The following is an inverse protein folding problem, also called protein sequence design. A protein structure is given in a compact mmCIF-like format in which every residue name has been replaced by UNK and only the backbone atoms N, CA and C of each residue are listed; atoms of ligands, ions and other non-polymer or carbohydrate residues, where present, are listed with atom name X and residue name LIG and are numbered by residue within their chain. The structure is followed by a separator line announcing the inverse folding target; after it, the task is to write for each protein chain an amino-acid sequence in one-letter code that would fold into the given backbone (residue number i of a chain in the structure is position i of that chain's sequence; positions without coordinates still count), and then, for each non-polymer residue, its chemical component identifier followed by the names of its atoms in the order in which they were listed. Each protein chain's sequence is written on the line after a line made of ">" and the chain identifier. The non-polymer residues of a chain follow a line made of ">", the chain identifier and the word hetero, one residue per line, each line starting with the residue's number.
data_IF_545932264436
#
_entry.id   IF_545932264436
#
_cell.length_a   1.000
_cell.length_b   1.000
_cell.length_c   1.000
_cell.angle_alpha   90.00
_cell.angle_beta   90.00
_cell.angle_gamma   90.00
#
_symmetry.space_group_name_H-M   'P 1'
#
loop_
_entity.id
_entity.type
_entity.pdbx_description
1 polymer ?
#
# COMPACT_ATOMS: atom_id res chain seq x y z
N UNK A 1 75.77 35.40 -29.08
CA UNK A 1 76.38 34.88 -27.93
C UNK A 1 75.54 34.21 -27.03
N UNK A 2 76.03 32.87 -27.59
CA UNK A 2 75.78 31.57 -26.93
C UNK A 2 76.21 30.84 -25.53
N UNK A 3 75.53 31.04 -24.28
CA UNK A 3 75.92 30.88 -23.47
C UNK A 3 75.70 28.61 -23.44
N UNK A 4 76.72 28.73 -22.78
CA UNK A 4 77.21 27.17 -22.87
C UNK A 4 76.37 26.17 -21.45
N UNK A 5 76.06 24.86 -22.34
CA UNK A 5 74.85 23.95 -21.59
C UNK A 5 75.43 23.93 -20.52
N UNK A 6 75.28 23.96 -19.17
CA UNK A 6 75.70 23.25 -17.76
C UNK A 6 74.72 21.97 -17.82
N UNK A 7 75.08 20.82 -17.95
CA UNK A 7 74.78 19.91 -17.53
C UNK A 7 75.52 19.17 -15.72
N UNK A 8 74.28 19.16 -15.39
CA UNK A 8 74.67 18.71 -13.97
C UNK A 8 74.83 16.81 -14.20
N UNK A 9 75.90 16.86 -13.14
CA UNK A 9 75.98 15.04 -13.17
C UNK A 9 74.30 14.60 -12.37
N UNK A 10 73.83 13.53 -12.84
CA UNK A 10 72.86 12.87 -12.54
C UNK A 10 73.22 12.45 -11.05
N UNK A 11 72.03 11.97 -9.99
CA UNK A 11 72.75 11.75 -8.74
C UNK A 11 72.93 9.72 -8.78
N UNK A 12 74.17 9.89 -8.18
CA UNK A 12 75.10 8.39 -8.36
C UNK A 12 74.02 7.54 -7.19
N UNK A 13 73.03 7.06 -7.69
CA UNK A 13 72.40 5.64 -7.50
C UNK A 13 73.68 4.47 -6.81
N UNK A 14 73.80 4.64 -5.07
CA UNK A 14 74.73 3.31 -4.78
C UNK A 14 74.44 2.32 -5.31
N UNK A 15 75.19 1.35 -5.76
CA UNK A 15 74.89 -0.24 -5.83
C UNK A 15 74.28 -1.09 -5.14
N UNK A 16 73.05 -1.78 -5.81
CA UNK A 16 71.97 -2.38 -5.10
C UNK A 16 72.54 -3.51 -4.10
N UNK A 17 73.87 -3.69 -3.87
CA UNK A 17 74.32 -4.74 -2.97
C UNK A 17 74.78 -4.64 -1.87
N UNK A 18 74.51 -3.57 -0.97
CA UNK A 18 75.21 -3.16 0.72
C UNK A 18 73.98 -3.29 1.50
N UNK A 19 72.44 -3.68 1.51
CA UNK A 19 71.88 -3.96 2.47
C UNK A 19 71.94 -5.61 2.84
N UNK A 20 73.13 -5.51 3.99
CA UNK A 20 72.98 -6.70 4.55
C UNK A 20 72.23 -7.30 4.98
N UNK A 21 71.74 -8.44 4.79
CA UNK A 21 70.63 -9.47 5.06
C UNK A 21 70.20 -9.68 6.84
N UNK A 22 71.38 -9.55 7.81
CA UNK A 22 71.38 -9.39 8.94
C UNK A 22 71.02 -7.99 9.72
N UNK A 23 70.76 -6.72 8.98
CA UNK A 23 69.80 -5.21 8.56
C UNK A 23 68.40 -5.77 9.28
N UNK A 24 67.81 -7.14 8.72
CA UNK A 24 66.30 -6.86 8.45
C UNK A 24 65.22 -7.01 9.54
N UNK A 25 65.37 -6.33 10.62
CA UNK A 25 64.27 -6.67 11.61
C UNK A 25 63.21 -6.77 11.22
N UNK A 26 62.76 -8.32 11.40
CA UNK A 26 61.20 -8.65 10.96
C UNK A 26 60.52 -7.99 11.11
N UNK A 27 59.78 -7.54 10.98
CA UNK A 27 58.05 -6.64 11.21
C UNK A 27 57.24 -7.05 12.58
N UNK A 28 56.90 -6.56 13.36
CA UNK A 28 56.09 -6.84 14.71
C UNK A 28 54.94 -7.83 14.26
N UNK A 29 54.85 -9.39 14.49
CA UNK A 29 54.04 -9.67 14.04
C UNK A 29 52.33 -8.80 14.52
N UNK A 30 51.51 -8.09 13.49
CA UNK A 30 50.60 -7.83 13.80
C UNK A 30 49.49 -8.79 14.73
N UNK A 31 48.79 -8.77 15.48
CA UNK A 31 47.61 -9.57 16.36
C UNK A 31 46.93 -10.17 14.84
N UNK A 32 46.50 -11.16 14.39
CA UNK A 32 45.93 -11.52 13.36
C UNK A 32 44.09 -10.55 14.13
N UNK A 33 43.77 -10.11 13.16
CA UNK A 33 42.18 -9.59 13.41
C UNK A 33 42.12 -10.22 14.15
N UNK A 34 40.36 -9.89 15.53
CA UNK A 34 39.67 -11.27 15.43
C UNK A 34 38.48 -11.74 14.56
N UNK A 35 38.99 -13.39 14.79
CA UNK A 35 38.04 -13.43 13.54
C UNK A 35 36.53 -13.59 13.79
N UNK A 36 35.72 -12.66 12.77
CA UNK A 36 34.59 -12.08 12.72
C UNK A 36 33.58 -13.24 13.31
N UNK A 37 32.97 -13.18 14.77
CA UNK A 37 31.94 -14.81 15.07
C UNK A 37 30.73 -14.46 13.87
N UNK A 38 30.71 -16.20 14.07
CA UNK A 38 29.75 -16.43 12.78
C UNK A 38 28.87 -16.10 12.84
N UNK A 39 27.65 -14.93 11.95
CA UNK A 39 27.11 -14.46 11.74
C UNK A 39 26.01 -15.59 12.24
N UNK A 40 25.08 -15.23 13.11
CA UNK A 40 24.02 -16.46 13.41
C UNK A 40 22.86 -16.00 12.30
N UNK A 41 22.98 -16.78 10.94
CA UNK A 41 21.88 -16.38 10.47
C UNK A 41 20.80 -16.58 10.48
N UNK A 42 19.81 -16.32 10.47
CA UNK A 42 18.41 -15.88 10.89
C UNK A 42 17.40 -16.99 10.19
N UNK A 43 18.45 -17.86 9.34
CA UNK A 43 17.79 -19.41 8.81
C UNK A 43 17.95 -20.23 10.53
N UNK A 44 18.44 -20.19 11.74
CA UNK A 44 18.33 -21.32 12.37
C UNK A 44 16.89 -21.09 12.67
N UNK A 45 15.86 -21.06 12.70
CA UNK A 45 14.34 -20.91 13.20
C UNK A 45 14.20 -22.43 12.71
N UNK A 46 13.89 -23.40 13.46
CA UNK A 46 13.53 -24.52 13.24
C UNK A 46 12.34 -25.09 12.84
N UNK A 47 12.12 -25.32 11.20
CA UNK A 47 11.17 -25.76 10.77
C UNK A 47 9.98 -25.59 11.34
N UNK A 48 9.94 -26.28 12.52
CA UNK A 48 8.36 -26.51 13.09
C UNK A 48 8.18 -25.63 13.96
N UNK A 49 9.04 -24.68 14.22
CA UNK A 49 8.71 -23.08 14.78
C UNK A 49 7.63 -21.93 13.99
N UNK A 50 7.80 -22.09 12.58
CA UNK A 50 7.10 -21.19 11.87
C UNK A 50 5.50 -21.38 12.34
N UNK A 51 5.60 -23.09 11.45
CA UNK A 51 4.34 -24.02 11.28
C UNK A 51 3.74 -23.94 12.72
N UNK A 52 4.35 -23.87 13.88
CA UNK A 52 3.37 -23.71 14.94
C UNK A 52 2.26 -22.30 15.46
N UNK A 53 3.29 -20.60 15.44
CA UNK A 53 3.12 -19.61 15.40
C UNK A 53 1.72 -19.45 14.49
N UNK A 54 2.01 -19.98 13.12
CA UNK A 54 0.51 -19.86 11.99
C UNK A 54 0.19 -20.11 12.16
N UNK A 55 -0.05 -21.92 12.67
CA UNK A 55 -1.29 -22.70 13.56
C UNK A 55 -1.94 -22.64 14.47
N UNK A 56 -1.36 -21.77 14.95
CA UNK A 56 -1.48 -21.36 16.69
C UNK A 56 -2.75 -20.01 16.53
N UNK A 57 -1.68 -19.21 15.40
CA UNK A 57 -2.41 -18.17 15.19
C UNK A 57 -3.71 -18.24 14.39
N UNK A 58 -3.92 -18.98 13.31
CA UNK A 58 -4.48 -19.58 12.64
C UNK A 58 -5.88 -19.90 13.32
N UNK A 59 -5.55 -20.99 14.73
CA UNK A 59 -6.78 -21.85 15.06
C UNK A 59 -7.32 -20.66 16.26
N UNK A 60 -6.30 -19.69 16.59
CA UNK A 60 -6.71 -18.60 17.46
C UNK A 60 -7.52 -17.94 16.72
N UNK A 61 -7.36 -17.24 16.20
CA UNK A 61 -8.51 -16.62 14.96
C UNK A 61 -9.72 -17.57 14.43
N UNK A 62 -9.24 -18.32 14.31
CA UNK A 62 -10.74 -19.44 13.84
C UNK A 62 -12.04 -19.72 14.98
N UNK A 63 -11.08 -19.44 15.98
CA UNK A 63 -11.40 -19.57 17.53
C UNK A 63 -12.44 -18.35 18.25
N UNK A 64 -11.64 -17.05 18.12
CA UNK A 64 -11.87 -15.94 17.95
C UNK A 64 -13.05 -15.32 17.15
N UNK A 65 -13.08 -16.04 15.93
CA UNK A 65 -14.33 -15.56 14.87
C UNK A 65 -15.40 -16.59 15.03
N UNK A 66 -14.88 -18.22 15.57
CA UNK A 66 -15.82 -18.98 16.19
C UNK A 66 -16.94 -18.49 17.21
N UNK A 67 -16.46 -17.78 17.84
CA UNK A 67 -17.17 -17.22 19.14
C UNK A 67 -17.42 -15.42 19.20
N UNK A 68 -16.82 -14.61 18.72
CA UNK A 68 -16.52 -13.51 18.61
C UNK A 68 -17.66 -13.03 17.46
N UNK A 69 -17.94 -13.81 16.64
CA UNK A 69 -19.34 -13.98 15.73
C UNK A 69 -20.58 -13.86 16.02
N UNK A 70 -20.44 -15.05 16.61
CA UNK A 70 -22.00 -15.41 17.49
C UNK A 70 -22.32 -14.30 18.96
N UNK A 71 -21.75 -13.78 19.35
CA UNK A 71 -21.69 -12.85 20.30
C UNK A 71 -21.50 -11.62 19.63
N UNK A 72 -21.16 -11.22 18.64
CA UNK A 72 -21.43 -9.84 17.97
C UNK A 72 -22.85 -10.09 17.48
N UNK A 73 -22.91 -10.62 16.22
CA UNK A 73 -24.26 -11.55 16.04
C UNK A 73 -25.39 -10.80 16.68
N UNK A 74 -25.40 -11.75 17.92
CA UNK A 74 -26.36 -11.62 19.05
C UNK A 74 -26.46 -10.06 19.88
N UNK A 75 -25.40 -10.08 19.97
CA UNK A 75 -25.33 -8.05 20.39
C UNK A 75 -26.00 -7.22 19.33
N UNK A 76 -25.60 -7.52 18.63
CA UNK A 76 -26.72 -6.56 17.22
C UNK A 76 -28.37 -7.15 16.82
N UNK A 77 -28.18 -8.61 17.46
CA UNK A 77 -30.11 -8.83 17.56
C UNK A 77 -30.57 -8.65 18.47
N UNK A 78 -30.05 -8.23 19.71
CA UNK A 78 -30.91 -7.34 20.53
C UNK A 78 -30.77 -5.67 20.41
N UNK A 79 -29.81 -5.50 19.93
CA UNK A 79 -29.72 -3.74 19.50
C UNK A 79 -31.15 -3.93 18.33
N UNK A 80 -31.80 -2.83 18.81
CA UNK A 80 -32.79 -2.35 17.23
C UNK A 80 -32.25 -1.42 16.26
N UNK A 81 -31.45 -2.22 15.57
CA UNK A 81 -30.97 -1.29 14.39
C UNK A 81 -31.67 -1.23 13.28
N UNK A 82 -33.21 -1.02 13.55
CA UNK A 82 -34.14 -0.57 12.55
C UNK A 82 -34.03 0.66 11.74
N UNK A 83 -33.33 1.63 12.25
CA UNK A 83 -32.95 2.71 11.58
C UNK A 83 -31.96 2.55 10.63
N UNK A 84 -30.86 2.01 11.06
CA UNK A 84 -29.63 1.53 10.21
C UNK A 84 -30.43 0.65 9.13
N UNK A 85 -31.56 -0.28 9.15
CA UNK A 85 -31.94 -1.23 8.19
C UNK A 85 -32.69 -0.62 7.31
N UNK A 86 -33.58 0.44 7.49
CA UNK A 86 -34.75 1.26 7.15
C UNK A 86 -33.45 2.13 6.07
N UNK A 87 -32.48 2.94 6.91
CA UNK A 87 -31.54 3.40 5.69
C UNK A 87 -30.89 3.11 4.73
N UNK A 88 -30.27 1.78 5.42
CA UNK A 88 -29.92 0.71 4.14
C UNK A 88 -30.90 0.43 2.36
N UNK A 89 -32.31 0.24 3.26
CA UNK A 89 -33.68 -0.41 2.11
C UNK A 89 -33.81 1.31 1.39
N UNK A 90 -33.46 2.40 2.02
CA UNK A 90 -33.63 3.82 1.50
C UNK A 90 -32.62 3.91 -0.16
N UNK A 91 -31.41 2.99 -0.16
CA UNK A 91 -30.11 2.80 -0.70
C UNK A 91 -30.15 2.02 -1.70
N UNK A 92 -30.53 0.39 -0.94
CA UNK A 92 -30.51 -0.74 -1.63
C UNK A 92 -31.88 -0.98 -2.63
N UNK A 93 -32.93 -0.53 -2.07
CA UNK A 93 -34.47 -0.99 -2.54
C UNK A 93 -33.95 -0.25 -4.28
N UNK A 94 -33.89 0.98 -4.16
CA UNK A 94 -33.67 1.47 -5.60
C UNK A 94 -32.64 1.18 -6.21
N UNK A 95 -31.17 0.84 -5.85
CA UNK A 95 -30.73 -0.35 -6.57
C UNK A 95 -30.67 -1.32 -7.16
N UNK A 96 -31.25 -2.13 -6.62
CA UNK A 96 -32.23 -3.25 -6.97
C UNK A 96 -33.19 -3.23 -8.10
N UNK A 97 -34.18 -1.87 -7.65
CA UNK A 97 -35.29 -1.93 -8.99
C UNK A 97 -34.43 -1.56 -10.18
N UNK A 98 -33.61 -0.28 -10.11
CA UNK A 98 -32.71 0.06 -11.05
C UNK A 98 -31.74 -1.26 -12.06
N UNK A 99 -31.53 -1.90 -11.05
CA UNK A 99 -30.77 -3.26 -11.72
C UNK A 99 -31.63 -4.61 -12.08
N UNK A 100 -33.07 -4.68 -11.66
CA UNK A 100 -33.94 -5.45 -11.89
C UNK A 100 -34.84 -4.64 -13.29
N UNK A 101 -34.95 -3.71 -13.36
CA UNK A 101 -35.30 -2.99 -15.07
C UNK A 101 -34.27 -2.99 -15.70
N UNK A 102 -33.15 -2.93 -15.80
CA UNK A 102 -32.12 -3.18 -16.67
C UNK A 102 -31.47 -4.27 -16.81
N UNK A 103 -32.00 -5.70 -16.59
CA UNK A 103 -31.14 -7.01 -16.64
C UNK A 103 -32.06 -7.46 -17.38
N UNK A 104 -33.33 -7.18 -17.73
CA UNK A 104 -34.74 -7.92 -18.75
C UNK A 104 -33.73 -7.96 -19.87
N UNK A 105 -34.02 -9.66 -19.90
CA UNK A 105 -33.68 -9.89 -21.67
C UNK A 105 -31.85 -10.16 -21.74
N UNK A 106 -31.12 -10.00 -20.30
CA UNK A 106 -30.23 -10.52 -20.08
C UNK A 106 -29.86 -11.77 -19.96
N UNK A 107 -28.88 -12.64 -19.87
CA UNK A 107 -28.44 -14.01 -18.99
C UNK A 107 -28.19 -13.36 -17.84
N UNK A 108 -27.80 -12.10 -17.35
CA UNK A 108 -27.89 -12.18 -15.66
C UNK A 108 -29.37 -11.97 -15.25
N UNK A 109 -29.24 -12.65 -13.94
CA UNK A 109 -30.18 -12.08 -13.42
C UNK A 109 -30.41 -10.73 -12.49
N UNK A 110 -31.13 -10.19 -11.86
CA UNK A 110 -31.38 -9.06 -10.96
C UNK A 110 -30.88 -9.26 -9.70
N UNK A 111 -31.16 -10.51 -9.02
CA UNK A 111 -30.35 -10.32 -8.14
C UNK A 111 -28.67 -11.11 -7.55
N UNK A 112 -28.76 -11.57 -9.16
CA UNK A 112 -26.93 -11.70 -9.50
C UNK A 112 -25.98 -10.63 -9.78
N UNK A 113 -26.76 -9.83 -10.91
CA UNK A 113 -26.22 -8.05 -10.67
C UNK A 113 -26.14 -7.69 -9.65
N UNK A 114 -27.36 -7.88 -8.52
CA UNK A 114 -27.03 -6.86 -7.34
C UNK A 114 -25.90 -7.38 -6.20
N UNK A 115 -26.03 -8.97 -6.01
CA UNK A 115 -24.51 -9.76 -5.69
C UNK A 115 -23.17 -8.98 -6.34
N UNK A 116 -23.11 -8.89 -7.55
CA UNK A 116 -22.01 -9.06 -8.17
C UNK A 116 -21.35 -7.29 -7.80
N UNK A 117 -22.42 -6.61 -7.78
CA UNK A 117 -22.53 -4.91 -7.75
C UNK A 117 -22.04 -5.00 -6.47
N UNK A 118 -22.44 -5.42 -4.81
CA UNK A 118 -22.42 -5.50 -3.62
C UNK A 118 -21.32 -5.87 -3.52
N UNK A 119 -20.64 -6.95 -4.00
CA UNK A 119 -19.33 -7.59 -4.18
C UNK A 119 -18.25 -6.71 -4.52
N UNK A 120 -18.64 -5.79 -5.73
CA UNK A 120 -17.62 -5.02 -6.49
C UNK A 120 -17.64 -3.96 -5.32
N UNK A 121 -18.32 -3.38 -4.63
CA UNK A 121 -18.18 -1.82 -3.67
C UNK A 121 -17.19 -2.44 -2.67
N UNK A 122 -17.79 -3.72 -2.21
CA UNK A 122 -16.87 -4.39 -0.89
C UNK A 122 -15.70 -4.39 -1.26
N UNK A 123 -15.17 -5.28 -2.33
CA UNK A 123 -13.69 -5.50 -2.39
C UNK A 123 -13.13 -4.64 -2.78
N UNK A 124 -13.29 -3.27 -3.42
CA UNK A 124 -13.26 -2.04 -3.85
C UNK A 124 -12.68 -1.39 -2.53
N UNK A 125 -13.57 -1.44 -1.89
CA UNK A 125 -13.61 -0.36 -0.36
C UNK A 125 -12.38 -1.54 0.23
N UNK A 126 -12.17 -3.12 0.57
CA UNK A 126 -11.87 -3.14 1.43
C UNK A 126 -10.08 -3.42 0.73
N UNK A 127 -10.02 -3.39 -0.66
CA UNK A 127 -8.91 -2.94 -1.05
C UNK A 127 -8.37 -2.02 -1.24
N UNK A 128 -9.03 -1.01 -1.46
CA UNK A 128 -8.55 0.33 -0.88
C UNK A 128 -7.93 1.00 0.43
N UNK A 129 -8.84 0.30 1.46
CA UNK A 129 -8.26 0.08 3.00
C UNK A 129 -6.50 -0.75 3.25
N UNK A 130 -6.61 -1.73 2.50
CA UNK A 130 -5.90 -2.81 2.56
C UNK A 130 -4.22 -2.29 1.87
N UNK A 131 -4.45 -2.10 0.91
CA UNK A 131 -3.45 -2.03 -0.47
C UNK A 131 -2.97 -0.56 -0.40
N UNK A 132 -3.95 0.63 -0.03
CA UNK A 132 -3.81 2.05 -0.82
C UNK A 132 -4.03 2.35 -2.59
N UNK A 133 -4.16 1.00 -3.18
CA UNK A 133 -4.21 0.82 -4.44
C UNK A 133 -5.01 2.05 -5.56
N UNK A 134 -4.49 3.01 -6.05
CA UNK A 134 -5.36 4.05 -6.66
C UNK A 134 -6.54 3.17 -7.45
N UNK A 135 -5.83 2.08 -8.28
CA UNK A 135 -7.13 1.97 -8.88
C UNK A 135 -8.68 0.97 -8.17
N UNK A 136 -7.87 0.86 -6.68
CA UNK A 136 -9.27 0.33 -5.97
C UNK A 136 -10.54 1.39 -5.63
N UNK A 137 -9.01 2.89 -5.53
CA UNK A 137 -10.22 4.02 -4.93
C UNK A 137 -10.96 4.73 -5.79
N UNK A 138 -10.39 4.27 -7.38
CA UNK A 138 -11.38 4.85 -8.01
C UNK A 138 -12.18 3.60 -8.60
N UNK A 139 -11.98 2.43 -8.87
CA UNK A 139 -13.50 1.82 -8.54
C UNK A 139 -14.41 1.93 -7.50
N UNK A 140 -13.98 2.14 -6.21
CA UNK A 140 -15.27 2.56 -4.57
C UNK A 140 -15.72 4.03 -5.18
N UNK A 141 -14.96 5.39 -5.47
CA UNK A 141 -15.02 6.28 -6.20
C UNK A 141 -16.57 5.95 -7.25
N UNK A 142 -15.75 5.15 -8.16
CA UNK A 142 -17.32 4.95 -9.91
C UNK A 142 -18.21 4.49 -9.47
N UNK A 143 -17.93 3.17 -8.27
CA UNK A 143 -19.12 2.22 -8.00
C UNK A 143 -20.11 3.23 -6.77
N UNK A 144 -19.40 4.38 -6.12
CA UNK A 144 -20.01 5.34 -5.94
C UNK A 144 -21.48 6.11 -6.44
N UNK A 145 -20.72 6.94 -7.23
CA UNK A 145 -21.54 7.77 -8.56
C UNK A 145 -22.48 7.16 -9.24
N UNK A 146 -22.14 5.64 -9.53
CA UNK A 146 -22.96 5.20 -10.39
C UNK A 146 -24.08 4.70 -8.97
N UNK A 147 -23.63 4.14 -7.81
CA UNK A 147 -24.77 3.72 -7.49
C UNK A 147 -25.95 4.80 -6.74
N UNK A 148 -25.30 6.14 -6.38
CA UNK A 148 -26.31 7.46 -6.18
C UNK A 148 -26.97 7.84 -7.73
N UNK A 149 -26.23 7.21 -9.13
CA UNK A 149 -27.19 7.70 -10.25
C UNK A 149 -27.94 6.67 -10.44
N UNK A 150 -28.07 5.64 -9.74
CA UNK A 150 -29.36 4.30 -9.72
C UNK A 150 -30.29 4.19 -8.92
N UNK A 151 -29.75 4.94 -7.44
CA UNK A 151 -30.86 5.59 -6.50
C UNK A 151 -32.26 6.94 -6.96
N UNK A 152 -30.86 8.03 -8.08
CA UNK A 152 -31.40 9.01 -8.53
C UNK A 152 -32.90 8.76 -9.38
N UNK A 153 -32.47 7.24 -10.49
CA UNK A 153 -33.02 7.12 -11.36
C UNK A 153 -34.22 6.28 -10.68
N UNK A 154 -34.22 5.36 -9.91
CA UNK A 154 -35.11 4.61 -9.30
C UNK A 154 -36.04 4.91 -7.98
N UNK A 155 -35.51 5.70 -7.89
CA UNK A 155 -35.92 6.01 -6.35
C UNK A 155 -37.61 6.95 -6.46
N UNK A 156 -38.79 6.93 -5.98
CA UNK A 156 -39.60 7.14 -6.35
C UNK A 156 -39.95 8.60 -5.86
N UNK A 157 -41.02 9.35 -6.95
CA UNK A 157 -40.27 10.65 -7.43
C UNK A 157 -40.68 11.76 -6.11
N UNK A 158 -41.45 11.36 -4.70
CA UNK A 158 -41.71 12.13 -4.22
C UNK A 158 -40.36 12.55 -2.94
N UNK A 159 -39.39 10.82 -2.83
CA UNK A 159 -38.75 10.87 -1.50
C UNK A 159 -37.28 10.86 -2.83
N UNK A 160 -36.99 10.64 -3.93
CA UNK A 160 -35.76 10.88 -4.57
C UNK A 160 -34.72 11.74 -4.28
N UNK A 161 -35.07 13.11 -4.21
CA UNK A 161 -33.75 13.94 -3.43
C UNK A 161 -33.27 13.83 -1.93
N UNK A 162 -33.98 13.22 -1.30
CA UNK A 162 -34.30 12.60 0.06
C UNK A 162 -33.03 11.15 0.05
N UNK A 163 -33.60 10.38 -0.62
CA UNK A 163 -32.69 8.96 -1.39
C UNK A 163 -31.62 9.25 -1.88
N UNK A 164 -31.03 10.16 -2.69
CA UNK A 164 -30.27 10.17 -3.58
C UNK A 164 -29.34 10.98 -2.44
N UNK A 165 -29.69 11.91 -1.45
CA UNK A 165 -28.42 12.79 -0.29
C UNK A 165 -27.73 11.39 0.68
N UNK A 166 -29.12 11.04 0.96
CA UNK A 166 -28.44 9.70 2.17
C UNK A 166 -27.62 8.98 1.28
N UNK A 167 -27.83 8.55 0.03
CA UNK A 167 -26.66 7.67 -0.48
C UNK A 167 -25.58 8.17 -0.92
N UNK A 168 -25.62 9.92 -1.16
CA UNK A 168 -24.03 10.49 -0.68
C UNK A 168 -23.53 10.24 0.70
N UNK A 169 -23.82 10.68 1.28
CA UNK A 169 -23.81 10.59 2.83
C UNK A 169 -23.32 9.20 2.75
N UNK A 170 -23.92 8.30 2.65
CA UNK A 170 -23.39 6.48 2.55
C UNK A 170 -21.72 6.69 2.00
N UNK A 171 -21.76 6.55 0.59
CA UNK A 171 -20.68 6.91 0.04
C UNK A 171 -19.20 7.79 0.94
N UNK A 172 -19.47 8.85 1.34
CA UNK A 172 -18.59 9.68 2.07
C UNK A 172 -18.28 9.45 3.30
N UNK A 173 -19.20 8.64 3.83
CA UNK A 173 -18.82 8.17 5.17
C UNK A 173 -17.60 6.54 4.87
N UNK A 174 -17.80 6.31 3.82
CA UNK A 174 -17.37 4.95 3.45
C UNK A 174 -15.83 5.74 2.87
N UNK A 175 -15.98 6.95 1.95
CA UNK A 175 -14.80 7.20 1.53
C UNK A 175 -13.56 7.65 2.13
N UNK A 176 -13.89 8.22 3.38
CA UNK A 176 -13.07 8.31 4.38
C UNK A 176 -11.66 7.12 4.89
N UNK A 177 -12.94 5.66 4.48
CA UNK A 177 -11.94 4.65 4.62
C UNK A 177 -10.96 4.19 3.31
N UNK A 178 -12.28 4.77 2.27
CA UNK A 178 -11.02 4.22 0.76
C UNK A 178 -9.81 5.61 0.76
N UNK A 179 -10.35 6.29 1.15
CA UNK A 179 -9.06 7.45 0.65
C UNK A 179 -8.23 7.93 1.86
N UNK A 180 -8.04 7.08 2.71
CA UNK A 180 -6.92 7.23 3.62
C UNK A 180 -5.54 7.21 2.90
N UNK A 181 -4.55 8.02 3.42
CA UNK A 181 -3.38 7.92 3.58
C UNK A 181 -3.33 8.71 1.98
N UNK A 182 -4.21 9.59 1.31
CA UNK A 182 -4.06 10.34 0.09
C UNK A 182 -3.14 11.50 0.81
N UNK A 183 -1.69 11.74 0.58
CA UNK A 183 -0.82 12.72 0.37
C UNK A 183 -0.82 13.24 -0.78
N UNK A 184 -1.44 14.05 -1.07
CA UNK A 184 -1.61 15.11 -2.29
C UNK A 184 -0.27 15.87 -2.21
N UNK A 185 0.95 15.39 -2.30
CA UNK A 185 2.08 16.32 -2.44
C UNK A 185 2.19 17.31 -3.39
N UNK A 186 1.87 18.57 -3.19
CA UNK A 186 1.55 19.54 -4.17
C UNK A 186 2.97 19.68 -5.37
N UNK A 187 3.18 18.55 -6.71
CA UNK A 187 4.60 18.77 -7.19
C UNK A 187 4.25 20.41 -8.24
N UNK A 188 4.82 21.05 -7.16
CA UNK A 188 5.12 22.98 -7.36
C UNK A 188 6.20 22.58 -8.89
N UNK A 189 5.40 22.31 -9.78
CA UNK A 189 6.46 22.50 -11.35
C UNK A 189 7.17 23.98 -11.48
N UNK A 190 8.43 24.51 -10.57
CA UNK A 190 8.84 25.47 -10.36
C UNK A 190 9.34 25.61 -11.83
N UNK A 191 9.00 25.78 -13.21
CA UNK A 191 9.70 26.02 -14.26
C UNK A 191 10.82 26.89 -13.69
N UNK A 192 12.45 26.47 -13.30
CA UNK A 192 13.37 27.44 -13.03
C UNK A 192 13.53 28.27 -14.61
N UNK A 193 13.32 28.86 -15.01
CA UNK A 193 14.02 29.36 -16.18
C UNK A 193 15.17 30.31 -15.80
N UNK A 194 15.81 29.47 -15.94
CA UNK A 194 17.66 29.45 -15.56
C UNK A 194 18.03 30.60 -16.83
N UNK A 195 18.35 31.60 -16.94
CA UNK A 195 19.12 32.52 -17.26
C UNK A 195 20.44 32.15 -17.40
N UNK A 196 20.83 31.69 -18.45
CA UNK A 196 22.47 31.62 -18.84
C UNK A 196 22.80 32.87 -19.29
N UNK A 197 23.77 33.30 -18.32
CA UNK A 197 24.51 34.55 -18.17
C UNK A 197 25.66 33.99 -19.24
N UNK A 198 25.96 34.82 -20.37
CA UNK A 198 27.04 34.81 -21.30
C UNK A 198 28.42 35.53 -20.48
N UNK A 199 29.57 34.59 -20.06
CA UNK A 199 30.88 34.89 -19.68
C UNK A 199 31.07 35.92 -20.64
N UNK A 200 31.57 37.17 -20.65
CA UNK A 200 32.65 37.90 -21.31
C UNK A 200 34.13 37.71 -21.43
#
# INVERSE_FOLDING_TARGET
>A
MSEPDKHEPGPVIPPLDTIDDNQRIPPPRRPAPPRPRPIKAADDVPPGAIATVGIGGLVALLLALKWGIPRAIDWCHHQDWAWATQWTATIADPVHAYLSAHTVGLPVTATSAFVIWQGVGIASLALSWLTGAVGARLTWTAHGACSVLMVWDAAPAAGRPVATALAVLAWTIGSFFALRGLSLRPLIHLHSHIHNHPAR
#
